data_IF_631579103788
#
_entry.id   IF_631579103788
#
_cell.length_a   1.000
_cell.length_b   1.000
_cell.length_c   1.000
_cell.angle_alpha   90.00
_cell.angle_beta   90.00
_cell.angle_gamma   90.00
#
_symmetry.space_group_name_H-M   'P 1'
#
loop_
_entity.id
_entity.type
_entity.pdbx_description
1 polymer ?
#
# COMPACT_ATOMS: atom_id res chain seq x y z
N UNK A 1 -9.84 -4.17 -4.59
CA UNK A 1 -9.44 -2.59 -4.03
C UNK A 1 -8.82 -2.10 -5.34
N UNK A 2 -9.34 -0.81 -5.80
CA UNK A 2 -8.90 -0.04 -7.39
C UNK A 2 -8.45 1.48 -6.69
N UNK A 3 -9.03 2.20 -5.97
CA UNK A 3 -8.28 3.05 -5.10
C UNK A 3 -8.01 3.13 -3.59
N UNK A 4 -7.56 3.96 -3.06
CA UNK A 4 -7.20 4.25 -1.95
C UNK A 4 -8.36 4.17 -1.15
N UNK A 5 -9.46 4.86 -1.59
CA UNK A 5 -11.15 5.08 -0.49
C UNK A 5 -11.51 3.97 -0.71
N UNK A 6 -11.13 2.68 -1.65
CA UNK A 6 -11.97 1.44 -1.51
C UNK A 6 -11.16 1.03 -0.07
N UNK A 7 -10.55 1.62 0.68
CA UNK A 7 -9.77 0.57 1.93
C UNK A 7 -11.12 0.70 3.06
N UNK A 8 -11.57 1.37 3.16
CA UNK A 8 -13.25 1.83 3.97
C UNK A 8 -13.65 0.38 4.27
N UNK A 9 -13.30 -0.11 5.96
CA UNK A 9 -13.74 -1.41 6.31
C UNK A 9 -13.07 -2.35 5.76
N UNK A 10 -12.09 -2.41 4.97
CA UNK A 10 -10.68 -3.41 4.74
C UNK A 10 -10.05 -4.03 5.82
N UNK A 11 -9.51 -4.92 5.53
CA UNK A 11 -8.39 -5.27 6.83
C UNK A 11 -7.24 -5.29 6.15
N UNK A 12 -6.78 -4.24 6.71
CA UNK A 12 -5.18 -3.61 5.96
C UNK A 12 -3.72 -3.34 6.92
N UNK A 13 -3.20 -3.99 6.28
CA UNK A 13 -1.63 -3.49 7.33
C UNK A 13 -1.03 -2.64 7.05
N UNK A 14 -0.85 -1.86 7.97
CA UNK A 14 -0.21 -0.32 7.59
C UNK A 14 1.81 -0.30 7.98
N UNK A 15 2.03 -1.71 8.43
CA UNK A 15 3.49 -2.13 8.50
C UNK A 15 3.43 -1.83 10.68
N UNK A 16 4.75 -2.32 10.75
CA UNK A 16 4.95 -2.45 12.27
C UNK A 16 5.06 -1.37 13.28
N UNK A 17 4.71 -1.03 14.24
CA UNK A 17 5.31 0.43 15.04
C UNK A 17 6.59 0.34 14.85
N UNK A 18 6.98 1.93 14.77
CA UNK A 18 8.57 2.20 14.36
C UNK A 18 8.59 2.32 13.12
N UNK A 19 7.93 2.08 11.79
CA UNK A 19 8.63 1.55 10.73
C UNK A 19 8.34 3.38 9.82
N UNK A 20 8.74 3.27 9.02
CA UNK A 20 8.51 4.66 8.47
C UNK A 20 7.37 4.27 7.25
N UNK A 21 7.04 3.31 7.07
CA UNK A 21 5.84 2.77 5.91
C UNK A 21 4.26 3.47 6.97
N UNK A 22 4.42 3.08 7.85
CA UNK A 22 3.01 3.12 8.74
C UNK A 22 2.68 4.81 8.80
N UNK A 23 3.94 5.49 9.00
CA UNK A 23 3.83 7.45 8.74
C UNK A 23 3.28 7.50 7.55
N UNK A 24 3.87 7.14 5.97
CA UNK A 24 3.52 7.53 4.40
C UNK A 24 2.29 6.95 4.66
N UNK A 25 1.65 5.98 4.77
CA UNK A 25 0.48 5.16 5.19
C UNK A 25 -0.67 5.62 5.63
N UNK A 26 -0.39 6.58 6.50
CA UNK A 26 -1.29 7.88 7.71
C UNK A 26 -1.56 8.68 6.51
N UNK A 27 -0.73 9.25 5.97
CA UNK A 27 -0.40 10.35 5.08
C UNK A 27 -1.61 10.05 4.05
N UNK A 28 -1.29 8.93 3.08
CA UNK A 28 -2.05 9.22 2.03
C UNK A 28 -3.24 8.24 2.48
N UNK A 29 -3.94 7.66 3.44
CA UNK A 29 -5.10 7.78 3.64
C UNK A 29 -5.89 9.18 4.12
N UNK A 30 -5.33 10.35 4.91
CA UNK A 30 -5.37 11.12 4.77
C UNK A 30 -6.11 11.94 4.00
N UNK A 31 -5.56 11.66 3.09
CA UNK A 31 -5.25 12.59 1.68
C UNK A 31 -6.84 12.12 1.06
N UNK A 32 -6.91 10.53 0.94
CA UNK A 32 -8.06 9.88 0.27
C UNK A 32 -9.06 10.27 1.46
N UNK A 33 -9.27 11.12 2.90
CA UNK A 33 -10.17 10.90 3.52
C UNK A 33 -10.71 10.16 4.76
N UNK A 34 -9.77 9.19 4.97
CA UNK A 34 -9.22 7.97 5.27
C UNK A 34 -8.73 8.10 6.97
N UNK A 35 -8.93 7.48 8.02
CA UNK A 35 -8.47 7.11 9.03
C UNK A 35 -7.88 5.56 9.09
N UNK A 36 -7.18 5.42 10.53
CA UNK A 36 -7.10 4.19 10.65
C UNK A 36 -8.15 4.08 11.18
N UNK A 37 -9.02 4.46 11.97
CA UNK A 37 -10.89 4.24 12.32
C UNK A 37 -11.40 3.53 11.70
N UNK A 38 -11.23 3.41 10.24
CA UNK A 38 -11.89 3.80 9.04
C UNK A 38 -11.44 2.19 8.12
N UNK A 39 -10.57 1.97 9.10
CA UNK A 39 -9.89 0.74 8.10
C UNK A 39 -10.02 -0.74 9.25
N UNK A 40 -10.43 -1.64 9.36
CA UNK A 40 -9.63 -3.11 9.69
C UNK A 40 -8.29 -3.08 10.30
N UNK A 41 -7.72 -2.13 10.76
CA UNK A 41 -5.66 -1.48 10.64
C UNK A 41 -5.23 -3.07 11.78
N UNK A 42 -4.22 -3.54 10.89
CA UNK A 42 -3.17 -4.54 11.28
C UNK A 42 -1.54 -3.87 11.12
N UNK A 43 -1.02 -4.60 12.36
CA UNK A 43 0.51 -3.83 12.24
C UNK A 43 1.37 -5.05 11.65
N UNK A 44 1.66 -5.18 10.38
CA UNK A 44 2.17 -6.32 9.97
C UNK A 44 3.28 -6.02 9.13
N UNK A 45 4.71 -6.84 8.66
CA UNK A 45 5.65 -6.66 7.90
C UNK A 45 5.54 -7.04 6.68
N UNK A 46 6.12 -6.60 5.66
CA UNK A 46 5.39 -6.99 4.45
C UNK A 46 5.44 -8.74 3.98
N UNK A 47 6.60 -9.41 4.77
CA UNK A 47 6.06 -10.98 4.56
C UNK A 47 5.01 -11.61 5.15
N UNK A 48 4.63 -11.25 6.25
CA UNK A 48 3.53 -12.29 6.87
C UNK A 48 2.14 -11.21 6.65
N UNK A 49 2.09 -10.08 6.03
CA UNK A 49 1.42 -9.28 5.60
C UNK A 49 0.87 -9.91 4.27
N UNK A 50 2.15 -10.21 3.30
CA UNK A 50 1.98 -10.65 2.33
C UNK A 50 1.29 -12.73 2.10
N UNK A 51 1.68 -13.08 3.46
CA UNK A 51 0.91 -14.54 3.56
C UNK A 51 -0.64 -14.44 4.13
N UNK A 52 -0.59 -13.46 4.40
CA UNK A 52 -2.50 -13.20 5.40
C UNK A 52 -2.85 -12.59 4.23
N UNK A 53 -2.37 -11.84 3.15
CA UNK A 53 -3.03 -11.79 1.85
C UNK A 53 -3.27 -13.07 1.30
N UNK A 54 -2.69 -13.60 1.11
CA UNK A 54 -2.02 -15.16 0.15
C UNK A 54 -3.76 -15.63 0.63
N UNK A 55 -3.98 -16.01 2.32
CA UNK A 55 -4.61 -16.34 2.42
C UNK A 55 -6.36 -16.07 2.94
N UNK A 56 -6.42 -14.61 2.02
CA UNK A 56 -7.87 -13.91 2.34
C UNK A 56 -8.03 -13.29 3.54
N UNK A 57 -6.76 -13.45 4.55
CA UNK A 57 -6.92 -12.90 5.76
C UNK A 57 -6.59 -11.29 6.00
N UNK A 58 -5.54 -10.90 5.18
CA UNK A 58 -5.96 -9.52 4.99
C UNK A 58 -6.63 -9.16 3.09
N UNK A 59 -6.96 -7.73 3.07
CA UNK A 59 -7.41 -7.21 2.13
C UNK A 59 -6.46 -6.31 0.99
N UNK A 60 -5.36 -5.77 1.85
CA UNK A 60 -4.44 -4.83 1.07
C UNK A 60 -3.09 -4.68 2.47
N UNK A 61 -1.94 -4.27 1.89
CA UNK A 61 -1.36 -3.55 2.62
C UNK A 61 -0.20 -2.18 2.12
N UNK A 62 0.44 -1.57 2.67
CA UNK A 62 1.32 -0.47 2.35
C UNK A 62 2.21 -0.88 2.45
N UNK A 63 3.16 -1.19 1.62
CA UNK A 63 4.63 -0.84 1.42
C UNK A 63 5.26 0.46 1.10
N UNK A 64 6.52 0.88 1.81
CA UNK A 64 7.52 1.73 1.09
C UNK A 64 8.76 0.82 0.96
N UNK A 65 9.67 0.63 -0.41
CA UNK A 65 10.71 0.65 -0.81
C UNK A 65 10.98 0.47 -2.36
N UNK A 66 12.10 0.64 -2.91
CA UNK A 66 12.56 -0.25 -4.05
C UNK A 66 11.73 -0.88 -4.94
N UNK A 67 11.21 -0.83 -6.50
CA UNK A 67 10.94 -2.17 -7.54
C UNK A 67 12.52 -2.35 -8.25
N UNK A 68 12.27 -3.70 -8.56
CA UNK A 68 11.27 -5.39 -7.62
C UNK A 68 12.11 -5.05 -6.39
N UNK A 69 11.05 -5.68 -5.47
CA UNK A 69 11.51 -5.96 -4.08
C UNK A 69 10.59 -7.44 -4.04
N UNK A 70 12.03 -8.51 -3.80
CA UNK A 70 11.48 -9.86 -3.41
C UNK A 70 9.83 -10.14 -2.64
N UNK A 71 9.67 -9.99 -1.66
CA UNK A 71 8.55 -9.79 -1.29
C UNK A 71 6.99 -9.75 -2.18
N UNK A 72 7.13 -8.64 -2.84
CA UNK A 72 6.19 -8.31 -3.70
C UNK A 72 5.90 -9.41 -4.76
N UNK A 73 7.45 -9.47 -5.07
CA UNK A 73 7.56 -10.10 -6.28
C UNK A 73 7.03 -11.63 -6.63
N UNK A 74 7.51 -12.47 -5.22
CA UNK A 74 6.81 -13.67 -4.55
C UNK A 74 5.30 -13.90 -4.34
N UNK A 75 4.85 -12.45 -4.17
CA UNK A 75 3.29 -12.83 -4.02
C UNK A 75 2.54 -12.24 -5.01
N UNK A 76 2.90 -11.77 -5.86
CA UNK A 76 2.76 -11.30 -7.19
C UNK A 76 2.44 -12.89 -8.23
N UNK A 77 3.65 -13.55 -8.05
CA UNK A 77 3.42 -15.15 -8.76
C UNK A 77 2.65 -15.87 -8.26
N UNK A 78 2.07 -15.71 -6.86
CA UNK A 78 1.59 -16.78 -6.18
C UNK A 78 0.15 -16.28 -5.91
N UNK A 79 -0.55 -15.37 -6.14
CA UNK A 79 -1.75 -14.91 -5.79
C UNK A 79 -2.28 -13.76 -6.87
N UNK A 80 -1.53 -13.44 -7.80
CA UNK A 80 -2.26 -12.22 -8.58
C UNK A 80 -2.51 -10.91 -7.71
N UNK A 81 -1.74 -9.81 -7.84
CA UNK A 81 -1.91 -8.73 -7.07
C UNK A 81 -2.05 -7.19 -8.05
N UNK A 82 -2.45 -6.53 -7.28
CA UNK A 82 -3.34 -4.75 -7.72
C UNK A 82 -2.57 -4.31 -7.19
N UNK A 83 -1.85 -3.48 -7.98
CA UNK A 83 -1.12 -2.08 -7.65
C UNK A 83 -2.00 -1.10 -7.30
N UNK A 84 -2.39 -0.32 -6.18
CA UNK A 84 -3.39 0.65 -5.85
C UNK A 84 -2.53 2.30 -6.30
N UNK A 85 -2.69 2.88 -7.11
CA UNK A 85 -2.20 3.96 -7.60
C UNK A 85 -2.60 4.41 -6.86
N UNK A 86 -1.99 5.22 -6.54
CA UNK A 86 -1.28 7.18 -5.40
C UNK A 86 -1.23 8.09 -6.16
N UNK A 87 -2.18 8.57 -6.94
CA UNK A 87 -2.22 9.82 -8.44
C UNK A 87 -3.49 10.74 -7.83
N UNK A 88 -3.64 11.79 -9.34
CA UNK A 88 -4.45 12.61 -8.74
C UNK A 88 -4.40 13.99 -7.64
N UNK A 89 -5.33 14.59 -8.10
CA UNK A 89 -5.65 15.46 -6.64
C UNK A 89 -5.10 15.39 -5.18
N UNK A 90 -5.18 14.00 -4.88
CA UNK A 90 -4.85 13.71 -3.46
C UNK A 90 -3.22 13.35 -3.37
N UNK A 91 -2.58 12.87 -4.53
CA UNK A 91 -1.32 12.87 -4.81
C UNK A 91 -0.91 14.36 -4.91
N UNK A 92 -1.29 15.10 -5.03
CA UNK A 92 -0.93 16.46 -5.72
C UNK A 92 -0.51 17.39 -4.39
N UNK A 93 -2.17 16.92 -3.29
CA UNK A 93 -1.67 17.70 -2.08
C UNK A 93 -0.72 17.25 -1.24
N UNK A 94 -0.96 15.81 -1.61
CA UNK A 94 0.38 14.99 -0.15
C UNK A 94 2.08 16.01 -1.01
N UNK A 95 2.02 16.08 -2.20
CA UNK A 95 3.43 16.63 -2.65
C UNK A 95 3.61 18.23 -2.18
N UNK A 96 2.27 19.15 -2.38
CA UNK A 96 2.42 20.55 -2.06
C UNK A 96 2.43 20.10 -0.58
N UNK A 97 2.44 19.00 0.62
CA UNK A 97 2.17 19.59 2.31
C UNK A 97 3.57 18.49 2.06
N UNK A 98 3.88 17.75 1.61
CA UNK A 98 5.13 16.72 2.68
C UNK A 98 6.36 16.68 1.23
N UNK A 99 7.50 17.66 1.68
CA UNK A 99 8.19 17.82 1.01
C UNK A 99 9.32 16.96 0.68
N UNK A 100 9.16 15.88 1.26
CA UNK A 100 10.07 14.13 0.96
C UNK A 100 9.40 13.62 -0.04
N UNK A 101 8.03 13.46 0.11
CA UNK A 101 7.34 13.11 -1.24
C UNK A 101 7.96 13.67 -3.06
N UNK A 102 8.26 11.91 -3.74
CA UNK A 102 8.11 12.69 -5.10
C UNK A 102 7.57 11.89 -5.81
N UNK A 103 7.01 12.57 -6.88
CA UNK A 103 6.27 11.20 -7.83
C UNK A 103 7.57 10.65 -9.00
N UNK A 104 6.68 9.40 -8.66
CA UNK A 104 7.24 8.49 -9.43
C UNK A 104 6.06 7.37 -9.82
N UNK A 105 6.47 5.93 -10.62
CA UNK A 105 6.01 5.25 -11.55
C UNK A 105 6.54 3.65 -11.81
N UNK A 106 5.97 2.88 -10.90
CA UNK A 106 6.39 1.72 -10.71
C UNK A 106 6.39 1.14 -12.51
N UNK A 107 7.39 0.74 -13.39
CA UNK A 107 7.46 0.63 -14.27
C UNK A 107 6.42 -0.59 -14.56
N UNK A 108 5.51 -1.04 -15.88
CA UNK A 108 5.10 -1.85 -16.38
C UNK A 108 6.28 -2.92 -16.29
N UNK A 109 5.44 -4.21 -16.03
CA UNK A 109 6.43 -5.52 -15.98
C UNK A 109 7.58 -5.46 -14.73
N UNK A 110 7.61 -4.53 -14.08
CA UNK A 110 8.30 -4.31 -12.42
C UNK A 110 8.00 -5.93 -11.60
N UNK A 111 7.12 -6.16 -11.97
CA UNK A 111 5.94 -7.58 -10.93
C UNK A 111 5.37 -8.17 -12.28
N UNK A 112 5.76 -9.89 -12.27
CA UNK A 112 5.37 -9.84 -12.95
C UNK A 112 3.68 -10.66 -13.29
N UNK A 113 2.84 -10.61 -13.88
CA UNK A 113 1.20 -10.71 -13.84
C UNK A 113 0.89 -9.96 -12.27
N UNK A 114 1.38 -8.62 -12.81
CA UNK A 114 0.70 -7.70 -12.20
C UNK A 114 0.41 -6.74 -13.10
N UNK A 115 -0.75 -6.05 -13.15
CA UNK A 115 -1.47 -4.80 -14.32
C UNK A 115 -1.48 -3.57 -13.37
#
# INVERSE_FOLDING_TARGET
IKSVADLKGKRVSLDEPGSGTIVDARIVLEAYGLTEDDIKAEHLKPGPAGERLKDGALDAYFFVGGYPTGAISELAISNGISLVPISGPEADKILEKYSFFSKDVVPAGAYKDVA
#
